data_IF_091589385832
#
_entry.id   IF_091589385832
#
_cell.length_a   1.000
_cell.length_b   1.000
_cell.length_c   1.000
_cell.angle_alpha   90.00
_cell.angle_beta   90.00
_cell.angle_gamma   90.00
#
_symmetry.space_group_name_H-M   'P 1'
#
loop_
_entity.id
_entity.type
_entity.pdbx_description
1 polymer ?
#
# COMPACT_ATOMS: atom_id res chain seq x y z
N UNK A 1 -38.87 23.46 -31.75
CA UNK A 1 -38.09 23.60 -30.66
C UNK A 1 -37.67 22.36 -30.09
N UNK A 2 -38.22 21.02 -30.50
CA UNK A 2 -37.77 19.89 -30.22
C UNK A 2 -36.09 19.37 -30.26
N UNK A 3 -35.60 20.14 -31.03
CA UNK A 3 -33.96 20.27 -31.27
C UNK A 3 -33.23 20.45 -30.38
N UNK A 4 -33.36 21.37 -29.67
CA UNK A 4 -32.72 22.09 -28.53
C UNK A 4 -33.12 21.20 -27.22
N UNK A 5 -33.96 20.29 -27.15
CA UNK A 5 -34.34 19.11 -25.87
C UNK A 5 -33.14 18.26 -25.88
N UNK A 6 -33.53 17.46 -27.22
CA UNK A 6 -32.63 16.66 -27.49
C UNK A 6 -31.09 16.95 -26.93
N UNK A 7 -30.23 17.52 -27.77
CA UNK A 7 -28.71 18.36 -27.34
C UNK A 7 -28.77 18.18 -25.58
N UNK A 8 -29.29 18.56 -25.15
CA UNK A 8 -29.42 19.08 -23.43
C UNK A 8 -29.08 17.15 -22.69
N UNK A 9 -29.94 16.56 -23.40
CA UNK A 9 -30.11 15.01 -22.77
C UNK A 9 -28.64 14.52 -22.72
N UNK A 10 -27.78 14.31 -23.97
CA UNK A 10 -26.60 13.93 -24.30
C UNK A 10 -25.75 14.59 -23.97
N UNK A 11 -25.78 16.02 -23.61
CA UNK A 11 -24.31 16.65 -22.58
C UNK A 11 -24.93 16.18 -20.98
N UNK A 12 -26.28 15.80 -20.66
CA UNK A 12 -25.86 15.31 -18.83
C UNK A 12 -25.95 14.01 -18.86
N UNK A 13 -26.00 12.83 -20.14
CA UNK A 13 -25.25 11.53 -20.08
C UNK A 13 -23.81 11.35 -20.21
N UNK A 14 -23.22 12.19 -20.73
CA UNK A 14 -21.79 12.69 -20.43
C UNK A 14 -21.09 12.46 -19.55
N UNK A 15 -21.89 13.72 -18.87
CA UNK A 15 -20.98 14.47 -17.43
C UNK A 15 -21.43 13.19 -16.39
N UNK A 16 -22.15 12.03 -16.98
CA UNK A 16 -22.84 11.42 -15.65
C UNK A 16 -21.00 10.16 -15.80
N UNK A 17 -20.47 9.99 -16.88
CA UNK A 17 -19.71 8.88 -17.49
C UNK A 17 -18.18 9.40 -17.14
N UNK A 18 -17.82 10.87 -16.86
CA UNK A 18 -16.37 11.23 -16.45
C UNK A 18 -16.42 10.97 -15.34
N UNK A 19 -16.71 10.23 -14.26
CA UNK A 19 -16.43 9.99 -12.72
C UNK A 19 -15.89 8.72 -12.90
N UNK A 20 -15.59 7.76 -13.72
CA UNK A 20 -14.69 6.42 -13.31
C UNK A 20 -13.34 6.70 -13.99
N UNK A 21 -12.95 7.88 -12.73
CA UNK A 21 -11.33 8.17 -13.31
C UNK A 21 -10.57 7.10 -12.54
N UNK A 22 -9.06 7.17 -12.47
CA UNK A 22 -8.19 6.71 -12.24
C UNK A 22 -8.10 6.62 -10.64
N UNK A 23 -8.94 5.86 -9.99
CA UNK A 23 -8.84 5.73 -8.35
C UNK A 23 -7.94 5.16 -7.65
N UNK A 24 -7.90 4.80 -6.62
CA UNK A 24 -6.91 4.13 -5.53
C UNK A 24 -7.04 2.47 -6.18
N UNK A 25 -5.78 1.56 -6.61
CA UNK A 25 -5.79 0.77 -7.12
C UNK A 25 -5.03 -0.04 -6.20
N UNK A 26 -4.75 -1.86 -6.59
CA UNK A 26 -3.78 -2.26 -5.98
C UNK A 26 -3.78 -3.59 -6.81
N UNK A 27 -2.66 -3.95 -7.27
CA UNK A 27 -2.47 -5.30 -8.20
C UNK A 27 -1.51 -6.21 -7.18
N UNK A 28 -1.84 -7.17 -6.87
CA UNK A 28 -1.13 -8.35 -6.26
C UNK A 28 -0.03 -8.54 -7.40
N UNK A 29 1.04 -8.65 -6.47
CA UNK A 29 2.48 -9.54 -7.06
C UNK A 29 2.77 -10.40 -7.37
N UNK A 30 3.33 -10.97 -8.60
CA UNK A 30 3.54 -12.07 -9.80
C UNK A 30 3.72 -12.85 -9.09
N UNK A 31 4.10 -13.06 -7.75
CA UNK A 31 4.59 -13.87 -6.69
C UNK A 31 4.33 -13.97 -5.22
N UNK A 32 3.88 -15.03 -4.79
CA UNK A 32 3.38 -15.71 -3.56
C UNK A 32 3.61 -16.75 -2.85
N UNK A 33 4.56 -16.99 -2.27
CA UNK A 33 5.20 -18.23 -1.05
C UNK A 33 4.06 -19.00 -0.57
N UNK A 34 3.73 -19.97 -0.55
CA UNK A 34 2.82 -20.82 0.45
C UNK A 34 2.14 -20.58 1.78
N UNK A 35 3.53 -20.25 2.17
CA UNK A 35 3.93 -19.72 3.23
C UNK A 35 3.66 -18.41 4.24
N UNK A 36 2.86 -17.53 3.34
CA UNK A 36 2.69 -16.51 3.18
C UNK A 36 1.48 -16.10 4.29
N UNK A 37 0.42 -17.16 4.66
CA UNK A 37 -0.56 -17.30 5.79
C UNK A 37 -0.14 -17.40 6.62
N UNK A 38 0.21 -18.52 6.79
CA UNK A 38 1.41 -19.10 8.30
C UNK A 38 2.35 -18.28 8.38
N UNK A 39 3.30 -17.85 7.88
CA UNK A 39 3.79 -16.46 8.25
C UNK A 39 3.40 -15.23 9.18
N UNK A 40 2.04 -15.22 8.41
CA UNK A 40 1.35 -13.83 8.75
C UNK A 40 1.10 -14.37 9.91
N UNK A 41 0.45 -15.62 10.53
CA UNK A 41 -0.28 -15.87 11.37
C UNK A 41 0.56 -16.21 12.55
N UNK A 42 2.12 -16.42 12.59
CA UNK A 42 2.88 -16.49 13.47
C UNK A 42 3.34 -15.38 14.41
N UNK A 43 3.42 -14.09 12.85
CA UNK A 43 3.91 -13.19 13.49
C UNK A 43 2.98 -12.32 13.93
N UNK A 44 1.49 -12.19 13.75
CA UNK A 44 0.28 -12.02 14.55
C UNK A 44 -0.10 -12.22 15.70
N UNK A 45 0.40 -13.20 16.32
CA UNK A 45 -0.38 -14.14 17.25
C UNK A 45 -0.12 -13.90 18.71
N UNK A 46 1.11 -13.44 18.92
CA UNK A 46 1.80 -12.98 19.81
C UNK A 46 2.03 -11.50 20.13
N UNK A 47 1.33 -10.41 19.37
CA UNK A 47 2.11 -8.94 18.95
C UNK A 47 1.76 -8.38 18.16
N UNK A 48 2.33 -7.06 17.50
CA UNK A 48 1.82 -6.62 16.39
C UNK A 48 2.99 -6.75 15.95
N UNK A 49 2.44 -7.04 14.46
CA UNK A 49 3.43 -7.07 13.34
C UNK A 49 4.68 -5.88 13.10
N UNK A 50 5.78 -6.19 12.63
CA UNK A 50 6.65 -4.91 12.08
C UNK A 50 6.32 -4.14 10.96
N UNK A 51 5.78 -3.21 10.49
CA UNK A 51 5.62 -2.14 9.77
C UNK A 51 6.99 -0.79 9.57
N UNK A 52 7.80 -1.13 8.40
CA UNK A 52 8.72 -0.88 8.19
C UNK A 52 8.13 0.41 6.80
N UNK A 53 8.53 2.09 6.64
CA UNK A 53 7.47 2.68 6.27
C UNK A 53 8.81 3.32 5.49
N UNK A 54 9.17 3.57 4.00
CA UNK A 54 9.96 4.01 2.88
C UNK A 54 9.24 5.14 2.33
N UNK A 55 9.61 6.76 2.66
CA UNK A 55 8.77 7.58 1.66
C UNK A 55 8.16 8.42 2.50
N UNK A 56 7.42 9.74 2.10
CA UNK A 56 6.95 10.55 2.92
C UNK A 56 6.17 11.37 1.42
N UNK A 57 5.44 11.49 0.62
CA UNK A 57 5.02 11.85 -0.22
C UNK A 57 4.30 13.12 0.01
N UNK A 58 3.47 12.91 1.29
CA UNK A 58 2.44 14.24 2.01
C UNK A 58 3.31 14.65 2.82
N UNK A 59 4.25 14.92 2.72
CA UNK A 59 5.51 15.93 4.03
C UNK A 59 4.98 15.60 5.32
N UNK A 60 4.35 14.55 5.79
CA UNK A 60 3.85 14.32 7.49
C UNK A 60 5.12 14.03 8.55
N UNK A 61 4.52 14.70 9.48
CA UNK A 61 5.51 13.90 10.69
C UNK A 61 6.12 12.38 10.60
N UNK A 62 7.01 12.06 10.26
CA UNK A 62 6.90 10.37 10.33
C UNK A 62 6.59 9.51 11.27
N UNK A 63 6.05 9.83 12.50
CA UNK A 63 5.17 8.76 13.55
C UNK A 63 3.70 9.09 13.04
N UNK A 64 3.39 10.16 12.59
CA UNK A 64 2.24 10.39 12.02
C UNK A 64 1.49 9.26 10.76
N UNK A 65 2.64 10.23 9.64
CA UNK A 65 2.23 8.83 8.53
C UNK A 65 2.42 6.95 8.92
N UNK A 66 3.40 6.95 9.78
CA UNK A 66 3.62 5.38 9.86
C UNK A 66 2.01 5.14 10.76
N UNK A 67 1.62 5.51 11.49
CA UNK A 67 0.29 5.30 12.51
C UNK A 67 -0.68 5.31 11.44
N UNK A 68 -0.71 6.44 10.81
CA UNK A 68 -2.09 6.72 9.11
C UNK A 68 -1.61 5.18 8.21
N UNK A 69 -0.71 4.84 8.08
CA UNK A 69 -0.02 3.76 7.22
C UNK A 69 -0.51 2.40 7.98
N UNK A 70 -0.10 2.10 9.44
CA UNK A 70 -0.57 0.90 9.96
C UNK A 70 -2.07 0.92 9.98
N UNK A 71 -2.40 2.18 10.77
CA UNK A 71 -4.26 1.94 10.55
C UNK A 71 -4.88 1.26 9.29
N UNK A 72 -4.38 1.63 8.12
CA UNK A 72 -5.04 1.48 7.25
C UNK A 72 -4.67 -0.01 6.22
N UNK A 73 -3.71 -0.41 6.92
CA UNK A 73 -3.27 -1.79 6.80
C UNK A 73 -4.00 -2.66 7.27
N UNK A 74 -4.23 -2.49 8.58
CA UNK A 74 -4.67 -2.92 9.78
C UNK A 74 -6.41 -3.37 9.65
N UNK A 75 -6.73 -2.20 8.91
CA UNK A 75 -8.59 -2.58 8.39
C UNK A 75 -8.50 -3.23 7.28
N UNK A 76 -7.52 -3.76 6.82
CA UNK A 76 -7.71 -4.38 5.04
C UNK A 76 -8.11 -6.05 5.71
N UNK A 77 -8.20 -6.46 6.72
CA UNK A 77 -8.49 -7.69 7.06
C UNK A 77 -9.43 -7.53 8.37
N UNK A 78 -10.51 -7.14 7.75
CA UNK A 78 -11.57 -7.62 8.68
C UNK A 78 -11.73 -8.49 9.51
N UNK A 79 -11.83 -10.25 8.58
CA UNK A 79 -11.87 -11.53 9.81
C UNK A 79 -11.15 -11.63 10.46
N UNK A 80 -9.74 -10.96 10.56
CA UNK A 80 -9.01 -11.16 11.63
C UNK A 80 -7.85 -9.63 12.22
N UNK A 81 -8.63 -9.35 13.20
CA UNK A 81 -7.94 -8.18 13.63
C UNK A 81 -6.50 -8.30 13.99
N UNK A 82 -5.70 -7.63 13.62
CA UNK A 82 -3.92 -7.97 13.91
C UNK A 82 -3.91 -6.21 14.19
N UNK A 83 -2.65 -5.93 14.71
CA UNK A 83 -1.60 -4.69 14.79
C UNK A 83 -0.91 -4.87 13.59
N UNK A 84 -0.43 -3.50 13.61
CA UNK A 84 1.33 -3.12 13.37
C UNK A 84 2.00 -2.32 14.06
N UNK A 85 3.51 -2.53 14.53
CA UNK A 85 4.09 -1.51 14.91
C UNK A 85 5.57 -0.87 13.97
N UNK A 86 5.86 0.04 14.61
CA UNK A 86 6.76 1.01 13.92
C UNK A 86 8.29 0.63 15.02
N UNK A 87 8.24 0.27 15.81
CA UNK A 87 8.64 0.29 16.76
C UNK A 87 9.22 -1.64 17.05
N UNK A 88 10.60 -2.03 16.39
CA UNK A 88 11.30 -3.00 16.32
C UNK A 88 11.17 -4.17 17.05
N UNK A 89 11.54 -3.16 18.55
CA UNK A 89 11.91 -3.86 19.94
C UNK A 89 10.29 -4.31 20.31
N UNK A 90 9.70 -4.06 19.92
CA UNK A 90 7.41 -4.56 20.53
C UNK A 90 7.08 -5.29 19.37
N UNK A 91 8.21 -5.69 18.80
CA UNK A 91 7.64 -6.85 17.36
C UNK A 91 8.03 -8.20 17.42
N UNK A 92 7.45 -9.45 18.19
CA UNK A 92 8.02 -10.52 18.75
C UNK A 92 9.10 -11.09 17.44
N UNK A 93 8.42 -11.00 16.48
CA UNK A 93 8.74 -11.82 15.39
C UNK A 93 9.30 -10.99 14.41
N UNK A 94 10.68 -9.88 14.54
CA UNK A 94 10.81 -8.65 14.04
C UNK A 94 11.33 -8.79 12.25
N UNK A 95 11.88 -9.89 12.22
CA UNK A 95 12.13 -10.81 10.70
C UNK A 95 11.36 -11.14 10.26
N UNK A 96 10.17 -11.19 10.35
CA UNK A 96 8.73 -11.46 9.84
C UNK A 96 8.34 -9.39 9.62
N UNK A 97 8.16 -9.18 8.79
CA UNK A 97 7.58 -7.96 8.75
C UNK A 97 6.90 -7.35 7.38
N UNK A 98 5.96 -6.46 7.33
CA UNK A 98 6.09 -5.59 6.05
C UNK A 98 6.64 -4.25 5.75
N UNK A 99 7.26 -4.13 4.46
CA UNK A 99 8.15 -3.21 4.81
C UNK A 99 7.63 -2.18 2.94
N UNK A 100 6.53 -0.91 3.35
CA UNK A 100 5.82 0.05 2.48
C UNK A 100 7.03 0.93 1.83
N UNK A 101 7.09 1.14 0.40
CA UNK A 101 7.80 1.84 -0.20
C UNK A 101 6.61 3.14 -0.97
N UNK A 102 6.19 4.17 -0.31
CA UNK A 102 5.79 5.29 -0.59
C UNK A 102 6.37 6.06 -1.90
N UNK A 103 5.93 6.34 -2.97
CA UNK A 103 6.93 6.87 -3.95
C UNK A 103 7.54 6.05 -4.96
N UNK A 104 6.94 5.03 -4.99
CA UNK A 104 8.09 3.39 -5.66
C UNK A 104 7.55 3.39 -6.97
N UNK A 105 9.39 3.81 -7.73
CA UNK A 105 10.09 3.73 -8.74
C UNK A 105 9.01 2.54 -9.71
N UNK A 106 8.85 2.77 -10.99
CA UNK A 106 8.53 1.17 -11.49
C UNK A 106 9.18 0.14 -11.78
N UNK A 107 10.53 0.39 -11.65
CA UNK A 107 11.49 -0.61 -11.70
C UNK A 107 12.05 -1.60 -10.26
N UNK A 108 11.72 -0.41 -8.99
CA UNK A 108 11.65 -1.06 -8.15
C UNK A 108 11.05 -2.57 -7.87
N UNK A 109 12.12 -3.74 -7.41
CA UNK A 109 11.50 -5.08 -6.85
C UNK A 109 10.94 -4.99 -5.44
N UNK A 110 10.18 -5.66 -5.37
CA UNK A 110 9.69 -6.07 -3.84
C UNK A 110 10.58 -6.82 -3.22
N UNK A 111 11.34 -7.65 -3.86
CA UNK A 111 12.76 -8.53 -2.99
C UNK A 111 13.43 -7.39 -2.89
N UNK A 112 13.87 -6.14 -3.25
CA UNK A 112 14.66 -5.11 -2.88
C UNK A 112 14.16 -4.57 -1.15
N UNK A 113 12.74 -4.43 -1.33
CA UNK A 113 12.38 -4.22 -0.19
C UNK A 113 13.05 -5.00 1.19
N UNK A 114 12.93 -6.48 0.85
CA UNK A 114 13.22 -7.48 1.87
C UNK A 114 14.37 -7.51 2.34
N UNK A 115 15.38 -7.10 1.36
CA UNK A 115 16.98 -6.85 1.81
C UNK A 115 17.72 -5.62 2.35
N UNK A 116 16.29 -4.55 2.68
CA UNK A 116 17.01 -3.31 2.93
C UNK A 116 17.20 -2.16 1.85
N UNK A 117 16.72 -2.80 0.51
CA UNK A 117 17.27 -2.05 -0.75
C UNK A 117 16.09 -1.16 -0.99
N UNK A 118 15.70 -0.04 -0.44
CA UNK A 118 14.30 1.16 -0.32
C UNK A 118 15.52 2.39 -1.40
N UNK A 119 14.92 2.50 -2.28
CA UNK A 119 14.98 3.67 -3.59
C UNK A 119 13.82 4.41 -3.34
N UNK A 120 13.52 5.02 -2.83
CA UNK A 120 12.15 5.74 -2.85
C UNK A 120 12.34 7.11 -3.53
N UNK A 121 11.57 7.74 -4.81
CA UNK A 121 12.33 8.81 -5.05
C UNK A 121 11.82 9.61 -4.39
N UNK A 122 12.07 10.65 -4.78
CA UNK A 122 11.84 12.06 -3.29
C UNK A 122 10.33 12.50 -4.27
N UNK A 123 9.08 11.83 -4.15
CA UNK A 123 8.27 12.07 -4.83
C UNK A 123 7.51 12.71 -3.92
N UNK A 124 7.20 13.96 -4.76
CA UNK A 124 6.23 14.52 -4.13
C UNK A 124 4.40 14.07 -3.94
N UNK A 125 3.46 14.57 -3.33
CA UNK A 125 2.04 14.57 -4.26
C UNK A 125 1.84 15.50 -4.15
N UNK A 126 2.47 16.12 -5.69
CA UNK A 126 1.82 17.53 -6.18
C UNK A 126 0.66 17.48 -7.25
N UNK A 127 -0.52 16.78 -6.38
CA UNK A 127 -1.67 16.67 -7.26
C UNK A 127 -1.30 14.97 -8.10
N UNK A 128 -0.49 14.21 -8.33
CA UNK A 128 -0.50 12.94 -9.13
C UNK A 128 -0.72 12.29 -8.40
N UNK A 129 -0.52 10.77 -9.03
CA UNK A 129 -0.72 9.40 -8.64
C UNK A 129 0.54 8.91 -7.48
N UNK A 130 0.13 8.23 -6.33
CA UNK A 130 1.47 8.05 -5.26
C UNK A 130 1.41 6.75 -5.82
N UNK A 131 2.44 6.21 -6.56
CA UNK A 131 2.80 4.99 -6.20
C UNK A 131 3.24 3.66 -4.71
N UNK A 132 2.74 3.06 -4.87
CA UNK A 132 2.88 1.95 -3.54
C UNK A 132 3.07 1.24 -4.08
N UNK A 133 4.65 0.58 -3.21
CA UNK A 133 4.86 -1.21 -3.44
C UNK A 133 5.03 -1.61 -1.95
N UNK A 134 4.48 -2.46 -1.93
CA UNK A 134 4.59 -3.10 -0.21
C UNK A 134 4.98 -4.92 -0.71
N UNK A 135 5.95 -5.52 0.34
CA UNK A 135 6.26 -6.28 0.47
C UNK A 135 5.80 -6.82 2.21
N UNK A 136 5.70 -7.97 1.71
CA UNK A 136 5.74 -8.67 3.14
C UNK A 136 6.96 -9.89 3.24
N UNK A 137 7.76 -9.51 4.23
CA UNK A 137 8.95 -10.56 3.91
C UNK A 137 8.85 -11.77 5.48
N UNK A 138 10.20 -12.40 5.17
CA UNK A 138 10.62 -12.98 6.07
C UNK A 138 12.15 -13.19 6.15
N UNK A 139 12.99 -12.22 7.24
CA UNK A 139 14.12 -11.88 6.99
C UNK A 139 14.49 -11.43 5.51
N UNK A 140 15.10 -12.35 4.60
CA UNK A 140 15.85 -11.42 3.17
C UNK A 140 14.46 -12.17 2.42
N UNK A 141 13.54 -12.74 2.31
CA UNK A 141 12.53 -13.30 1.89
C UNK A 141 11.71 -12.81 1.71
N UNK A 142 11.06 -12.76 0.05
CA UNK A 142 9.97 -12.17 -0.75
C UNK A 142 8.41 -13.54 -0.31
N UNK A 143 8.04 -12.87 0.67
CA UNK A 143 6.72 -13.95 1.06
C UNK A 143 5.43 -13.64 -0.12
N UNK A 144 5.19 -12.24 -0.32
CA UNK A 144 4.33 -11.63 -0.99
C UNK A 144 4.75 -10.52 -1.12
N UNK A 145 4.10 -9.69 -2.58
CA UNK A 145 3.72 -8.20 -2.30
C UNK A 145 2.63 -7.84 -3.08
N UNK A 146 2.23 -6.41 -3.19
CA UNK A 146 1.54 -5.69 -3.88
C UNK A 146 1.78 -4.54 -4.27
N UNK A 147 1.66 -3.79 -5.69
CA UNK A 147 1.68 -3.13 -5.86
C UNK A 147 0.33 -1.62 -6.55
N UNK A 148 0.75 -0.52 -6.06
CA UNK A 148 -0.99 0.21 -6.08
C UNK A 148 -0.84 1.54 -6.13
N UNK A 149 -1.69 2.51 -6.50
CA UNK A 149 -1.34 3.90 -6.13
C UNK A 149 -2.25 4.31 -5.45
N UNK A 150 -2.21 5.38 -4.95
CA UNK A 150 -2.85 6.50 -4.37
C UNK A 150 -3.01 8.03 -5.10
#
# INVERSE_FOLDING_TARGET
MMKRLLSLGAAALAALLGGCGDGPSTVPGGYRSPATWSSFFAATSSGPLLLVVHGNPFALPAPELRAKVARAMEGAIPARPFTLTPAAESAPLPHIRVVVALGAPASLNAADLCVGKAVVAGAKAEGGRIEVLAAFCDGSALLSSVRGWV
#
